data_IF_248401922741
#
_entry.id   IF_248401922741
#
_cell.length_a   1.000
_cell.length_b   1.000
_cell.length_c   1.000
_cell.angle_alpha   90.00
_cell.angle_beta   90.00
_cell.angle_gamma   90.00
#
_symmetry.space_group_name_H-M   'P 1'
#
loop_
_entity.id
_entity.type
_entity.pdbx_description
1 polymer ?
#
# COMPACT_ATOMS: atom_id res chain seq x y z
N UNK A 1 21.64 -31.49 30.40
CA UNK A 1 22.30 -32.12 28.96
C UNK A 1 21.71 -31.83 27.72
N UNK A 2 20.70 -32.96 27.31
CA UNK A 2 20.01 -32.68 26.79
C UNK A 2 19.08 -31.06 25.87
N UNK A 3 18.58 -30.80 27.26
CA UNK A 3 17.94 -29.81 26.97
C UNK A 3 18.98 -28.76 26.62
N UNK A 4 19.88 -28.32 27.43
CA UNK A 4 21.32 -27.67 26.42
C UNK A 4 21.87 -28.01 25.31
N UNK A 5 21.80 -28.99 24.88
CA UNK A 5 21.83 -29.06 23.78
C UNK A 5 21.33 -28.57 22.92
N UNK A 6 19.92 -29.03 22.74
CA UNK A 6 18.86 -28.87 22.11
C UNK A 6 18.65 -27.05 21.58
N UNK A 7 19.09 -26.89 23.17
CA UNK A 7 18.96 -24.83 23.35
C UNK A 7 19.84 -24.08 22.12
N UNK A 8 20.99 -25.01 22.27
CA UNK A 8 22.24 -24.26 21.67
C UNK A 8 22.31 -24.87 20.11
N UNK A 9 21.65 -26.08 19.83
CA UNK A 9 21.17 -26.01 18.68
C UNK A 9 20.17 -25.51 17.67
N UNK A 10 18.61 -24.81 18.46
CA UNK A 10 18.05 -24.13 17.79
C UNK A 10 18.09 -22.65 18.16
N UNK A 11 19.48 -21.81 18.72
CA UNK A 11 20.00 -20.98 18.36
C UNK A 11 21.04 -20.58 17.40
N UNK A 12 21.23 -21.91 16.66
CA UNK A 12 22.24 -21.91 15.51
C UNK A 12 21.36 -21.42 14.03
N UNK A 13 21.83 -20.37 13.51
CA UNK A 13 21.24 -20.05 12.60
C UNK A 13 22.18 -20.96 11.38
N UNK A 14 21.30 -21.97 10.54
CA UNK A 14 21.50 -22.71 9.54
C UNK A 14 21.84 -22.37 8.50
N UNK A 15 22.07 -20.80 8.22
CA UNK A 15 22.40 -20.57 6.66
C UNK A 15 23.06 -18.85 7.42
N UNK A 16 24.13 -18.84 8.06
CA UNK A 16 24.83 -17.95 8.67
C UNK A 16 25.55 -16.59 7.77
N UNK A 17 25.74 -17.20 6.40
CA UNK A 17 25.50 -15.93 5.33
C UNK A 17 24.40 -15.09 5.00
N UNK A 18 22.97 -15.97 4.96
CA UNK A 18 21.64 -14.83 5.31
C UNK A 18 21.81 -13.42 5.44
N UNK A 19 22.73 -13.30 6.67
CA UNK A 19 22.37 -11.81 7.30
C UNK A 19 23.58 -10.45 6.51
N UNK A 20 24.84 -11.39 5.76
CA UNK A 20 25.52 -10.87 5.17
C UNK A 20 24.82 -10.11 3.81
N UNK A 21 23.85 -10.95 3.11
CA UNK A 21 23.10 -10.80 2.33
C UNK A 21 21.98 -10.02 2.21
N UNK A 22 21.66 -9.17 2.62
CA UNK A 22 20.09 -8.33 3.05
C UNK A 22 20.22 -7.22 2.03
N UNK A 23 19.50 -7.58 0.70
CA UNK A 23 19.20 -7.00 -0.01
C UNK A 23 18.58 -5.48 0.71
N UNK A 24 18.89 -4.73 0.99
CA UNK A 24 18.39 -3.22 1.68
C UNK A 24 17.39 -3.30 0.07
N UNK A 25 15.96 -3.38 0.54
CA UNK A 25 15.00 -3.34 -0.93
C UNK A 25 15.43 -1.45 -0.49
N UNK A 26 15.65 -0.95 -1.14
CA UNK A 26 15.72 0.57 -1.29
C UNK A 26 14.21 0.93 -1.91
N UNK A 27 13.23 1.14 -1.04
CA UNK A 27 11.72 1.40 -1.66
C UNK A 27 11.96 2.87 -2.00
N UNK A 28 11.81 3.34 -3.40
CA UNK A 28 11.56 4.58 -3.80
C UNK A 28 10.23 4.91 -4.27
N UNK A 29 9.43 5.92 -3.21
CA UNK A 29 8.42 6.25 -2.93
C UNK A 29 7.80 6.99 -4.67
N UNK A 30 6.48 6.53 -5.31
CA UNK A 30 6.19 7.33 -5.76
C UNK A 30 5.64 8.82 -5.77
N UNK A 31 4.96 8.87 -4.77
CA UNK A 31 4.28 9.88 -4.80
C UNK A 31 4.67 10.67 -2.90
N UNK A 32 5.04 11.87 -2.71
CA UNK A 32 5.60 12.18 -1.79
C UNK A 32 4.40 13.50 -1.14
N UNK A 33 4.24 13.43 -0.34
CA UNK A 33 3.01 14.07 1.04
C UNK A 33 3.53 14.58 1.91
N UNK A 34 3.75 15.93 2.10
CA UNK A 34 4.63 16.35 2.94
C UNK A 34 2.60 18.01 3.53
N UNK A 35 2.92 18.09 4.89
CA UNK A 35 2.22 19.33 5.50
C UNK A 35 2.25 20.56 4.84
N UNK A 36 1.69 21.24 4.20
CA UNK A 36 1.46 23.07 4.42
C UNK A 36 0.71 23.72 5.07
N UNK A 37 0.88 23.78 6.50
CA UNK A 37 -0.15 24.54 7.05
C UNK A 37 -1.04 23.79 7.48
N UNK A 38 -2.15 24.17 7.03
CA UNK A 38 -3.95 23.41 6.90
C UNK A 38 -4.10 22.61 5.78
N UNK A 39 -3.33 22.44 4.98
CA UNK A 39 -3.63 21.50 3.71
C UNK A 39 -2.15 20.57 3.52
N UNK A 40 -2.30 20.05 2.43
CA UNK A 40 -1.57 18.86 1.93
C UNK A 40 -0.72 19.01 0.47
N UNK A 41 0.72 19.12 0.38
CA UNK A 41 1.22 19.02 -0.80
C UNK A 41 1.76 17.56 -1.17
N UNK A 42 1.07 17.88 -2.61
CA UNK A 42 1.24 16.24 -3.24
C UNK A 42 2.19 16.02 -4.42
N UNK A 43 2.71 15.83 -4.50
CA UNK A 43 3.95 15.79 -5.52
C UNK A 43 4.43 14.19 -5.90
N UNK A 44 4.27 13.92 -7.00
CA UNK A 44 5.04 12.33 -8.12
C UNK A 44 5.83 12.61 -7.63
N UNK A 45 7.02 11.40 -8.10
CA UNK A 45 8.37 11.46 -7.83
C UNK A 45 8.34 10.30 -9.22
N UNK A 46 8.37 11.19 -10.24
CA UNK A 46 8.44 10.87 -11.24
C UNK A 46 10.02 9.79 -11.43
N UNK A 47 11.08 10.06 -10.93
CA UNK A 47 12.27 8.55 -11.21
C UNK A 47 13.24 9.47 -11.83
N UNK A 48 13.29 10.95 -12.13
CA UNK A 48 14.27 11.24 -12.58
C UNK A 48 13.75 11.22 -14.49
N UNK A 49 12.60 11.39 -14.87
CA UNK A 49 11.94 11.11 -16.35
C UNK A 49 11.95 12.43 -16.19
N UNK A 50 12.41 13.14 -17.49
CA UNK A 50 12.65 14.63 -17.64
C UNK A 50 11.65 14.91 -18.36
N UNK A 51 11.25 16.19 -18.37
CA UNK A 51 10.48 16.94 -19.10
C UNK A 51 10.31 16.20 -20.61
N UNK A 52 9.47 15.49 -20.99
CA UNK A 52 9.45 14.88 -22.89
C UNK A 52 9.00 16.47 -23.37
N UNK A 53 9.60 16.47 -24.63
CA UNK A 53 9.20 17.67 -25.52
C UNK A 53 9.35 16.79 -26.31
N UNK A 54 8.63 17.33 -27.76
CA UNK A 54 8.82 16.89 -29.22
C UNK A 54 10.17 18.24 -29.81
N UNK A 55 10.81 17.18 -30.27
CA UNK A 55 12.06 18.51 -31.18
C UNK A 55 11.22 19.31 -31.99
N UNK A 56 11.26 21.02 -31.80
CA UNK A 56 10.94 21.93 -32.50
C UNK A 56 11.06 21.61 -34.40
N UNK A 57 12.15 21.11 -34.21
CA UNK A 57 12.69 20.90 -35.84
C UNK A 57 11.91 20.24 -36.75
N UNK A 58 10.97 19.27 -36.09
CA UNK A 58 10.21 18.24 -36.77
C UNK A 58 8.79 19.00 -37.42
N UNK A 59 8.09 20.14 -36.11
CA UNK A 59 7.10 20.21 -35.93
C UNK A 59 7.15 22.01 -37.17
N UNK A 60 8.39 23.00 -37.03
CA UNK A 60 8.61 23.42 -38.22
C UNK A 60 8.54 22.88 -39.84
N UNK A 61 9.60 21.40 -39.67
CA UNK A 61 9.48 20.80 -41.02
C UNK A 61 8.31 20.98 -41.23
N UNK A 62 7.12 20.43 -41.03
CA UNK A 62 5.94 19.69 -41.17
C UNK A 62 5.08 21.22 -42.00
N UNK A 63 5.51 22.46 -40.74
CA UNK A 63 4.81 23.57 -41.62
C UNK A 63 5.52 24.10 -42.08
N UNK A 64 6.67 24.40 -42.33
CA UNK A 64 7.58 25.09 -43.97
C UNK A 64 7.32 24.11 -44.74
N UNK A 65 6.91 23.09 -44.96
CA UNK A 65 6.40 22.15 -46.02
C UNK A 65 7.78 21.51 -46.74
N UNK A 66 8.98 21.42 -45.57
CA UNK A 66 10.32 20.72 -46.11
C UNK A 66 9.70 19.54 -46.46
N UNK A 67 8.82 18.78 -45.33
CA UNK A 67 8.24 16.89 -45.67
C UNK A 67 7.45 16.96 -46.96
N UNK A 68 7.07 16.37 -47.96
CA UNK A 68 6.14 16.52 -49.10
C UNK A 68 5.76 14.60 -48.90
N UNK A 69 4.23 14.41 -49.79
CA UNK A 69 3.99 13.47 -49.69
C UNK A 69 3.33 12.31 -48.58
N UNK A 70 4.16 10.96 -48.87
CA UNK A 70 4.26 10.09 -47.97
C UNK A 70 5.29 10.35 -46.95
N UNK A 71 6.21 11.08 -46.56
CA UNK A 71 7.43 11.61 -45.59
C UNK A 71 6.43 12.47 -44.86
N UNK A 72 5.45 13.66 -45.26
CA UNK A 72 5.07 14.61 -44.44
C UNK A 72 3.95 13.54 -43.45
N UNK A 73 3.24 12.60 -44.18
CA UNK A 73 2.16 11.59 -43.30
C UNK A 73 2.90 10.78 -42.10
N UNK A 74 4.18 10.48 -42.57
CA UNK A 74 5.03 9.65 -41.74
C UNK A 74 5.23 10.57 -40.68
N UNK A 75 5.86 11.65 -40.63
CA UNK A 75 6.30 12.49 -39.11
C UNK A 75 4.59 13.24 -38.52
N UNK A 76 4.04 13.19 -39.39
CA UNK A 76 2.82 13.64 -38.52
C UNK A 76 2.62 12.74 -37.55
N UNK A 77 2.18 11.15 -37.95
CA UNK A 77 1.73 10.20 -37.13
C UNK A 77 2.68 9.97 -35.94
N UNK A 78 4.25 10.17 -36.57
CA UNK A 78 5.18 9.84 -35.33
C UNK A 78 5.00 10.99 -34.05
N UNK A 79 4.61 12.63 -34.68
CA UNK A 79 4.79 13.45 -33.55
C UNK A 79 3.38 13.20 -32.88
N UNK A 80 1.88 12.87 -33.82
CA UNK A 80 0.46 12.58 -32.69
C UNK A 80 0.87 11.38 -32.15
N UNK A 81 1.71 10.28 -32.24
CA UNK A 81 2.15 8.85 -31.21
C UNK A 81 2.37 9.64 -29.66
N UNK A 82 3.56 10.08 -30.31
CA UNK A 82 4.43 11.18 -29.15
C UNK A 82 3.49 11.80 -28.53
N UNK A 83 3.23 13.26 -28.75
CA UNK A 83 1.84 13.59 -28.23
C UNK A 83 0.56 13.09 -27.52
N UNK A 84 0.69 11.64 -27.86
CA UNK A 84 -0.48 11.01 -27.26
C UNK A 84 0.17 10.49 -25.98
N UNK A 85 1.58 10.17 -26.43
CA UNK A 85 2.28 9.24 -24.95
C UNK A 85 2.89 9.94 -24.01
N UNK A 86 2.94 11.48 -24.32
CA UNK A 86 3.46 12.77 -23.37
C UNK A 86 2.22 13.19 -22.41
N UNK A 87 0.89 12.90 -23.31
CA UNK A 87 -0.61 13.08 -22.74
C UNK A 87 -0.66 12.18 -21.41
N UNK A 88 -0.42 10.62 -21.99
CA UNK A 88 -0.80 9.66 -21.10
C UNK A 88 0.20 9.77 -20.04
N UNK A 89 1.57 10.46 -20.01
CA UNK A 89 2.29 10.69 -18.84
C UNK A 89 1.67 11.59 -17.77
N UNK A 90 1.25 12.55 -18.28
CA UNK A 90 0.67 14.01 -17.82
C UNK A 90 -0.55 13.35 -16.87
N UNK A 91 -1.46 12.50 -17.59
CA UNK A 91 -2.55 12.15 -17.13
C UNK A 91 -2.35 10.84 -16.11
N UNK A 92 -1.35 10.51 -16.47
CA UNK A 92 -1.21 9.28 -14.59
C UNK A 92 -0.32 9.74 -13.93
N UNK A 93 0.28 10.91 -13.58
CA UNK A 93 0.37 11.82 -12.85
C UNK A 93 -1.05 12.64 -12.18
N UNK A 94 -1.71 13.33 -12.91
CA UNK A 94 -2.76 14.06 -12.77
C UNK A 94 -3.59 12.87 -11.32
N UNK A 95 -4.01 11.57 -12.30
CA UNK A 95 -4.35 10.43 -11.57
C UNK A 95 -3.69 10.06 -10.15
N UNK A 96 -2.76 10.28 -10.18
CA UNK A 96 -1.98 9.71 -8.81
C UNK A 96 -2.11 10.93 -7.74
N UNK A 97 -2.10 11.79 -8.03
CA UNK A 97 -2.37 12.76 -7.25
C UNK A 97 -3.46 13.13 -6.93
N UNK A 98 -4.81 12.95 -8.07
CA UNK A 98 -6.27 12.98 -7.23
C UNK A 98 -6.21 11.87 -6.28
N UNK A 99 -5.75 10.61 -6.66
CA UNK A 99 -6.12 9.70 -6.00
C UNK A 99 -5.66 9.49 -4.43
N UNK A 100 -4.50 10.21 -4.41
CA UNK A 100 -3.76 10.15 -3.20
C UNK A 100 -4.64 11.56 -2.41
N UNK A 101 -4.90 12.39 -3.08
CA UNK A 101 -6.41 13.82 -2.24
C UNK A 101 -7.17 13.23 -1.73
N UNK A 102 -8.09 12.29 -2.75
CA UNK A 102 -9.16 11.33 -2.15
C UNK A 102 -8.73 10.83 -1.04
N UNK A 103 -7.78 9.95 -0.52
CA UNK A 103 -6.96 9.38 0.44
C UNK A 103 -6.79 9.97 1.40
N UNK A 104 -6.38 10.93 1.64
CA UNK A 104 -6.02 12.09 2.35
C UNK A 104 -7.55 12.62 3.19
N UNK A 105 -8.74 13.08 2.34
CA UNK A 105 -9.60 13.69 2.60
C UNK A 105 -10.42 12.19 3.30
N UNK A 106 -10.18 11.11 2.85
CA UNK A 106 -11.06 9.96 3.42
C UNK A 106 -10.46 9.37 5.02
N UNK A 107 -9.18 9.76 4.99
CA UNK A 107 -8.08 9.00 5.96
C UNK A 107 -7.59 10.47 6.93
N UNK A 108 -9.02 11.51 7.12
CA UNK A 108 -8.11 12.37 7.84
C UNK A 108 -7.62 12.33 9.47
N UNK A 109 -8.13 11.41 10.18
CA UNK A 109 -7.28 10.77 11.55
C UNK A 109 -6.04 10.31 11.38
N UNK A 110 -5.86 9.45 10.39
CA UNK A 110 -4.45 8.63 9.72
C UNK A 110 -3.49 9.86 9.72
N UNK A 111 -3.87 10.67 8.80
CA UNK A 111 -3.34 11.94 8.27
C UNK A 111 -2.80 12.67 9.17
N UNK A 112 -3.32 13.08 10.65
CA UNK A 112 -3.35 13.83 11.92
C UNK A 112 -2.58 13.20 13.03
N UNK A 113 -1.92 12.22 12.53
CA UNK A 113 -0.91 11.55 13.35
C UNK A 113 -1.50 10.49 13.98
N UNK A 114 -2.37 9.81 13.89
CA UNK A 114 -3.00 8.95 14.38
C UNK A 114 -3.17 7.34 13.54
N UNK A 115 -1.66 6.99 13.39
CA UNK A 115 -1.67 6.17 12.35
C UNK A 115 -2.75 4.67 12.70
N UNK A 116 -3.23 4.30 14.43
CA UNK A 116 -3.70 3.11 14.60
C UNK A 116 -5.46 3.36 14.27
N UNK A 117 -5.96 4.25 13.50
CA UNK A 117 -6.92 5.08 12.69
C UNK A 117 -7.21 5.19 11.49
N UNK A 118 -7.50 3.87 11.63
CA UNK A 118 -7.56 3.79 9.46
C UNK A 118 -9.43 3.40 9.50
N UNK A 119 -9.67 4.57 8.27
CA UNK A 119 -11.30 4.34 8.52
C UNK A 119 -11.54 3.26 7.23
N UNK A 120 -12.63 2.42 7.40
CA UNK A 120 -13.05 1.41 6.74
C UNK A 120 -12.67 2.24 4.59
N UNK A 121 -12.18 1.81 3.53
CA UNK A 121 -12.12 2.54 2.21
C UNK A 121 -12.38 1.74 1.49
N UNK A 122 -12.93 1.47 0.53
CA UNK A 122 -13.03 0.80 -0.90
C UNK A 122 -11.99 1.62 -1.73
N UNK A 123 -11.74 0.58 -2.95
CA UNK A 123 -11.05 1.30 -4.14
C UNK A 123 -12.72 2.41 -4.85
N UNK A 124 -13.77 1.33 -4.42
CA UNK A 124 -14.95 1.44 -5.18
C UNK A 124 -15.30 3.19 -4.95
N UNK A 125 -14.97 3.38 -3.31
CA UNK A 125 -15.48 4.85 -3.23
C UNK A 125 -14.41 6.22 -3.45
N UNK A 126 -13.41 5.94 -3.95
CA UNK A 126 -12.75 6.70 -4.09
C UNK A 126 -12.96 6.51 -6.24
N UNK A 127 -13.06 5.54 -6.81
CA UNK A 127 -13.15 5.67 -7.86
C UNK A 127 -14.67 6.49 -8.47
N UNK A 128 -15.27 6.25 -7.30
CA UNK A 128 -17.14 7.06 -7.60
C UNK A 128 -16.10 8.86 -7.43
N UNK A 129 -15.89 9.30 -6.43
CA UNK A 129 -15.55 10.59 -5.84
C UNK A 129 -14.60 10.97 -6.83
N UNK A 130 -13.48 10.60 -7.78
CA UNK A 130 -12.59 11.37 -8.99
C UNK A 130 -13.29 10.68 -9.94
N UNK A 131 -14.67 10.31 -10.08
CA UNK A 131 -15.32 10.11 -11.23
C UNK A 131 -14.37 9.15 -12.33
N UNK A 132 -13.59 7.77 -11.88
CA UNK A 132 -12.93 6.93 -12.75
C UNK A 132 -13.38 5.94 -12.51
N UNK A 133 -12.71 5.00 -13.50
CA UNK A 133 -13.11 3.67 -13.26
C UNK A 133 -12.23 2.99 -12.15
N UNK A 134 -12.60 1.62 -11.54
CA UNK A 134 -12.10 0.96 -10.12
C UNK A 134 -11.07 0.08 -10.80
N UNK A 135 -10.81 0.07 -12.00
CA UNK A 135 -9.74 -1.32 -12.47
C UNK A 135 -8.47 -0.28 -13.05
N UNK A 136 -8.74 1.66 -12.92
CA UNK A 136 -7.88 2.64 -12.77
C UNK A 136 -7.46 3.23 -12.01
N UNK A 137 -7.86 3.37 -10.82
CA UNK A 137 -7.68 3.17 -9.00
C UNK A 137 -6.92 1.98 -9.39
N UNK A 138 -7.25 0.56 -9.16
CA UNK A 138 -6.84 -0.60 -9.01
C UNK A 138 -5.27 -0.88 -8.98
N UNK A 139 -4.98 -0.24 -10.55
CA UNK A 139 -3.31 -0.35 -11.43
C UNK A 139 -2.86 0.85 -10.78
N UNK A 140 -3.21 2.08 -10.07
CA UNK A 140 -2.82 3.42 -10.01
C UNK A 140 -2.04 3.28 -8.45
N UNK A 141 -2.96 1.98 -7.89
CA UNK A 141 -2.44 1.96 -6.37
C UNK A 141 -1.72 0.82 -6.16
N UNK A 142 -1.68 -0.28 -6.82
CA UNK A 142 -1.23 -1.82 -6.81
C UNK A 142 0.44 -1.77 -6.58
N UNK A 143 1.13 -1.70 -5.80
CA UNK A 143 2.64 -1.49 -6.03
C UNK A 143 3.31 -0.54 -6.06
N UNK A 144 2.58 0.58 -5.23
CA UNK A 144 3.32 2.42 -5.60
C UNK A 144 3.09 2.63 -3.91
N UNK A 145 3.92 3.06 -3.88
CA UNK A 145 4.38 4.03 -2.23
C UNK A 145 4.51 4.99 -2.52
N UNK A 146 3.90 5.49 -1.20
CA UNK A 146 3.96 7.16 -0.54
C UNK A 146 4.70 7.44 0.38
N UNK A 147 5.25 8.31 0.55
CA UNK A 147 6.51 8.77 1.64
C UNK A 147 5.53 9.86 2.24
N UNK A 148 5.43 9.56 3.49
CA UNK A 148 4.51 10.74 4.60
C UNK A 148 5.53 11.16 5.11
N UNK A 149 5.19 12.24 5.93
CA UNK A 149 5.90 12.72 7.34
C UNK A 149 5.91 11.34 8.59
N UNK A 150 5.24 10.35 8.59
CA UNK A 150 4.65 9.09 9.34
C UNK A 150 5.88 7.98 9.11
N UNK A 151 6.34 7.95 7.81
CA UNK A 151 6.92 7.07 6.62
C UNK A 151 6.58 6.25 5.41
N UNK A 152 7.06 5.65 4.76
CA UNK A 152 6.90 4.92 3.82
C UNK A 152 5.90 3.60 3.33
N UNK A 153 4.78 4.48 3.54
CA UNK A 153 3.17 2.84 2.95
C UNK A 153 3.45 2.72 1.66
N UNK A 154 2.62 1.52 1.39
CA UNK A 154 2.43 1.18 0.11
C UNK A 154 0.63 1.80 0.15
N UNK A 155 0.48 2.54 -1.33
CA UNK A 155 -1.12 3.08 -1.71
C UNK A 155 -1.93 1.92 -0.79
N UNK A 156 -1.93 0.59 -1.26
CA UNK A 156 -3.04 -0.19 -1.04
C UNK A 156 -3.58 -0.77 0.57
N UNK A 157 -2.08 0.05 1.85
CA UNK A 157 -2.37 0.09 3.18
C UNK A 157 -3.77 0.93 3.68
N UNK A 158 -3.94 2.05 2.91
CA UNK A 158 -5.09 2.75 2.96
C UNK A 158 -6.47 2.65 3.07
N UNK A 159 -6.49 1.22 1.71
CA UNK A 159 -7.81 0.28 1.74
C UNK A 159 -7.88 -0.46 2.77
N UNK A 160 -8.29 -0.47 3.45
CA UNK A 160 -9.26 -1.50 4.58
C UNK A 160 -10.96 -1.95 4.30
N UNK A 161 -11.32 -3.80 4.45
CA UNK A 161 -12.15 -4.05 4.28
C UNK A 161 -13.16 -3.48 5.63
N UNK A 162 -14.29 -3.24 5.54
CA UNK A 162 -15.22 -2.75 6.76
C UNK A 162 -15.34 -4.37 7.47
N UNK A 163 -15.61 -3.81 8.61
CA UNK A 163 -16.29 -4.65 9.74
C UNK A 163 -17.05 -4.68 10.17
N UNK A 164 -18.72 -4.78 10.23
CA UNK A 164 -19.70 -4.50 11.07
C UNK A 164 -19.39 -5.53 12.00
N UNK A 165 -19.44 -4.55 13.93
CA UNK A 165 -19.69 -5.08 14.84
C UNK A 165 -20.75 -5.28 15.10
N UNK A 166 -21.54 -5.36 14.76
CA UNK A 166 -23.26 -5.60 14.82
C UNK A 166 -23.89 -4.65 15.72
N UNK A 167 -23.06 -3.72 16.22
CA UNK A 167 -23.28 -2.52 17.29
C UNK A 167 -23.11 -1.10 16.41
N UNK A 168 -23.48 -0.77 15.21
CA UNK A 168 -23.47 0.42 14.51
C UNK A 168 -21.96 0.82 14.25
N UNK A 169 -20.71 0.40 14.75
CA UNK A 169 -19.55 0.55 14.77
C UNK A 169 -18.69 0.04 13.59
N UNK A 170 -18.23 0.72 12.92
CA UNK A 170 -17.86 0.05 11.78
C UNK A 170 -16.37 0.42 11.53
N UNK A 171 -15.36 -0.70 12.06
CA UNK A 171 -14.03 -0.72 12.27
C UNK A 171 -13.02 -1.26 10.87
N UNK A 172 -12.47 -1.03 10.62
CA UNK A 172 -11.04 -1.36 9.16
C UNK A 172 -10.63 -2.88 10.10
N UNK A 173 -10.72 -3.88 9.24
CA UNK A 173 -10.05 -5.07 9.85
C UNK A 173 -8.33 -4.42 9.88
N UNK A 174 -7.55 -3.84 9.99
CA UNK A 174 -6.24 -3.34 9.90
C UNK A 174 -5.94 -3.09 12.00
N UNK A 175 -6.96 -2.43 12.44
CA UNK A 175 -7.11 -2.24 13.88
C UNK A 175 -7.30 -3.62 14.13
N UNK A 176 -8.08 -4.93 13.86
CA UNK A 176 -8.56 -6.06 14.53
C UNK A 176 -7.21 -6.83 14.73
N UNK A 177 -6.31 -6.83 13.26
CA UNK A 177 -5.58 -7.70 13.09
C UNK A 177 -3.98 -6.75 14.03
N UNK A 178 -4.52 -5.78 14.33
CA UNK A 178 -3.27 -5.48 14.84
C UNK A 178 -3.51 -5.70 16.64
N UNK A 179 -4.69 -6.00 16.95
CA UNK A 179 -5.10 -5.94 18.34
C UNK A 179 -4.99 -7.54 18.59
N UNK A 180 -4.75 -8.37 17.28
CA UNK A 180 -5.14 -9.73 17.46
C UNK A 180 -3.71 -10.41 17.43
N UNK A 181 -2.84 -9.13 17.28
CA UNK A 181 -1.12 -9.59 16.29
C UNK A 181 -0.36 -9.13 18.50
N UNK A 182 -1.50 -7.88 19.33
CA UNK A 182 -1.00 -7.91 20.60
C UNK A 182 -1.24 -8.26 21.25
N UNK A 183 -2.30 -9.26 21.32
CA UNK A 183 -2.73 -10.36 22.18
C UNK A 183 -1.55 -11.64 22.29
N UNK A 184 -1.64 -12.02 21.25
CA UNK A 184 -0.60 -13.24 20.52
C UNK A 184 0.73 -12.83 20.97
N UNK A 185 1.29 -11.69 21.10
CA UNK A 185 2.21 -11.31 21.31
C UNK A 185 2.14 -10.75 23.27
N UNK A 186 1.49 -10.56 23.68
CA UNK A 186 1.45 -10.47 25.25
C UNK A 186 1.07 -12.33 26.03
N UNK A 187 0.94 -13.01 25.31
CA UNK A 187 1.05 -14.82 25.98
C UNK A 187 1.06 -15.29 26.08
N UNK A 188 1.37 -15.74 27.10
CA UNK A 188 2.24 -17.42 27.76
C UNK A 188 2.27 -17.67 26.40
N UNK A 189 3.72 -18.26 26.25
CA UNK A 189 4.20 -19.40 25.71
C UNK A 189 4.55 -20.76 26.16
N UNK A 190 3.91 -20.79 27.45
CA UNK A 190 4.12 -22.41 28.06
C UNK A 190 2.68 -22.90 27.70
N UNK A 191 1.54 -21.74 27.74
CA UNK A 191 0.00 -21.81 27.34
C UNK A 191 -0.51 -21.19 26.44
N UNK A 192 -0.32 -21.12 24.99
CA UNK A 192 -0.36 -20.20 24.00
C UNK A 192 -2.33 -20.05 23.68
N UNK A 193 -2.53 -18.95 23.85
CA UNK A 193 -4.74 -18.99 23.23
C UNK A 193 -4.45 -19.88 21.67
N UNK A 194 -5.41 -20.45 22.08
CA UNK A 194 -6.27 -21.17 21.31
C UNK A 194 -7.53 -20.52 20.34
N UNK A 195 -7.60 -20.75 19.13
CA UNK A 195 -8.34 -19.72 18.02
C UNK A 195 -9.99 -19.44 18.78
N UNK A 196 -10.09 -20.20 19.68
CA UNK A 196 -11.63 -19.45 20.34
C UNK A 196 -11.22 -18.96 21.74
N UNK A 197 -9.92 -19.26 22.11
CA UNK A 197 -9.37 -17.68 23.34
C UNK A 197 -9.48 -16.54 22.87
N UNK A 198 -8.70 -17.04 21.30
CA UNK A 198 -8.36 -15.46 20.98
C UNK A 198 -9.63 -14.40 20.65
N UNK A 199 -10.78 -15.73 19.89
CA UNK A 199 -12.37 -15.22 19.96
C UNK A 199 -12.88 -14.55 21.42
N UNK A 200 -12.88 -15.07 21.97
CA UNK A 200 -13.35 -14.43 23.85
C UNK A 200 -12.84 -13.05 24.01
N UNK A 201 -11.66 -13.45 24.14
CA UNK A 201 -10.64 -12.00 24.00
C UNK A 201 -11.14 -11.02 23.52
N UNK A 202 -10.55 -11.09 21.89
CA UNK A 202 -11.69 -10.29 21.16
C UNK A 202 -12.88 -9.47 21.78
N UNK A 203 -13.64 -10.22 22.00
CA UNK A 203 -15.12 -10.33 22.32
C UNK A 203 -15.16 -9.29 23.06
N UNK A 204 -14.40 -9.67 24.34
CA UNK A 204 -14.41 -9.03 25.76
C UNK A 204 -13.80 -7.29 25.18
N UNK A 205 -13.32 -6.98 24.37
CA UNK A 205 -12.32 -5.81 24.21
C UNK A 205 -13.70 -5.07 22.77
N UNK A 206 -14.70 -5.86 22.78
CA UNK A 206 -15.59 -5.12 21.83
C UNK A 206 -15.62 -5.79 20.16
N UNK A 207 -14.82 -6.50 20.08
CA UNK A 207 -14.55 -7.26 18.31
C UNK A 207 -15.50 -8.88 18.36
N UNK A 208 -16.30 -8.29 18.42
CA UNK A 208 -17.11 -9.55 18.09
C UNK A 208 -17.18 -10.72 16.39
N UNK A 209 -15.95 -11.42 16.40
CA UNK A 209 -15.74 -11.98 15.40
C UNK A 209 -15.96 -13.46 15.29
N UNK A 210 -16.49 -13.89 14.46
CA UNK A 210 -16.21 -15.58 13.58
C UNK A 210 -15.30 -16.14 14.38
N UNK A 211 -14.54 -17.38 15.18
CA UNK A 211 -13.77 -18.33 15.26
C UNK A 211 -12.93 -18.88 13.37
N UNK A 212 -13.42 -18.55 12.45
CA UNK A 212 -12.85 -18.91 11.20
C UNK A 212 -12.89 -17.32 10.45
N UNK A 213 -12.95 -16.40 11.32
CA UNK A 213 -12.26 -15.07 10.73
C UNK A 213 -11.04 -14.91 11.45
N UNK A 214 -10.86 -14.96 12.82
CA UNK A 214 -9.94 -15.38 13.90
C UNK A 214 -8.93 -16.01 13.30
N UNK A 215 -9.02 -16.87 12.85
CA UNK A 215 -8.06 -17.97 12.45
C UNK A 215 -7.36 -17.32 10.93
N UNK A 216 -8.32 -17.08 9.94
CA UNK A 216 -7.63 -15.96 8.65
C UNK A 216 -7.01 -15.47 8.93
N UNK A 217 -7.33 -14.51 9.80
CA UNK A 217 -6.42 -12.91 10.23
C UNK A 217 -5.06 -13.54 11.02
N UNK A 218 -4.91 -13.88 11.51
CA UNK A 218 -4.23 -15.29 12.49
C UNK A 218 -3.07 -15.68 11.15
N UNK A 219 -3.51 -16.42 10.33
CA UNK A 219 -3.14 -16.97 9.35
C UNK A 219 -2.34 -15.75 7.94
N UNK A 220 -3.02 -14.90 8.14
CA UNK A 220 -2.32 -13.36 7.32
C UNK A 220 -1.43 -12.81 8.00
N UNK A 221 -1.58 -12.63 9.26
CA UNK A 221 -0.10 -12.08 9.98
C UNK A 221 0.78 -13.24 9.59
N UNK A 222 0.98 -14.39 9.02
CA UNK A 222 2.12 -15.36 9.51
C UNK A 222 2.39 -15.58 10.94
N UNK A 223 1.25 -15.95 11.94
CA UNK A 223 1.45 -16.26 12.92
C UNK A 223 0.81 -17.36 12.83
N UNK A 224 1.64 -18.68 13.65
CA UNK A 224 1.45 -20.26 13.63
C UNK A 224 0.12 -20.33 14.56
N UNK A 225 -0.59 -21.56 14.38
CA UNK A 225 -1.71 -22.10 15.75
C UNK A 225 -0.69 -22.29 16.48
N UNK A 226 -1.67 -22.39 17.94
CA UNK A 226 -1.31 -22.26 19.52
C UNK A 226 -0.41 -23.46 19.43
N UNK A 227 -0.86 -24.38 18.97
CA UNK A 227 0.25 -25.58 19.10
C UNK A 227 1.74 -25.62 18.87
N UNK A 228 2.01 -25.13 17.60
CA UNK A 228 3.29 -24.31 16.99
C UNK A 228 3.69 -23.26 17.57
N UNK A 229 3.33 -22.55 18.88
CA UNK A 229 3.73 -21.69 19.35
C UNK A 229 3.96 -21.89 20.70
N UNK A 230 3.37 -22.97 21.22
CA UNK A 230 4.13 -23.63 22.22
C UNK A 230 5.82 -23.70 22.62
N UNK A 231 6.25 -23.07 23.23
CA UNK A 231 7.56 -23.21 23.70
C UNK A 231 7.64 -24.52 24.88
N UNK A 232 8.90 -25.30 24.81
CA UNK A 232 8.85 -26.28 25.76
C UNK A 232 9.72 -26.36 26.85
#
# INVERSE_FOLDING_TARGET
ELHDAIEKISKLNPRPGEGYADNFQVIIPDVIVREDGDDWLITTNDGGVPELRISRTYEEGIESGEYSGKAKAFVREKIDSANWFIEAVKQRRVTMVNVMRAIIKNQPEWFSGNMNHLRPLKLQDIAEEISMDISTISRSTRGKFVDTPYGVFELKHYFTDAIDLGNGQILGTFVIKKELQNIINSEDKMSPYNDDTLVTLLSNKGYKLARRTVAKYRDQLGLPVARLRKEI
#
